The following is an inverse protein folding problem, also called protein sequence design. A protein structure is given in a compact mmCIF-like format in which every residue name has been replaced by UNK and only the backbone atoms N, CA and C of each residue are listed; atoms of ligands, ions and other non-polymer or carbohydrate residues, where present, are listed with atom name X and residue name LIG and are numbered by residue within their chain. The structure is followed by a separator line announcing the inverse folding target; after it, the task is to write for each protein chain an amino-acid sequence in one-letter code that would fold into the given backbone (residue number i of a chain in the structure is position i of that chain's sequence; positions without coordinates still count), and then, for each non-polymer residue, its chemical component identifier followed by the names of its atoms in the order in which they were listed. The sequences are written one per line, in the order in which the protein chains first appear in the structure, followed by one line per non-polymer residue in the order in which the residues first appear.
data_IF_733136647142
#
_entry.id   IF_733136647142
#
_cell.length_a   1.000
_cell.length_b   1.000
_cell.length_c   1.000
_cell.angle_alpha   90.00
_cell.angle_beta   90.00
_cell.angle_gamma   90.00
#
_symmetry.space_group_name_H-M   'P 1'
#
loop_
_entity.id
_entity.type
_entity.pdbx_description
1 polymer ?
#
# COMPACT_ATOMS: atom_id res chain seq x y z
N UNK A 1 -9.24 5.61 13.71
CA UNK A 1 -8.64 5.14 13.25
C UNK A 1 -7.15 6.37 12.30
N UNK A 2 -5.99 6.09 12.87
CA UNK A 2 -4.59 6.69 12.24
C UNK A 2 -4.11 5.84 10.84
N UNK A 3 -4.13 6.32 9.77
CA UNK A 3 -3.26 5.31 8.83
C UNK A 3 -1.88 6.35 8.52
N UNK A 4 -0.86 5.83 8.19
CA UNK A 4 0.40 6.55 8.04
C UNK A 4 0.97 5.69 6.97
N UNK A 5 1.35 6.49 5.85
CA UNK A 5 2.17 5.55 4.19
C UNK A 5 2.43 6.85 3.79
N UNK A 6 2.86 6.52 2.58
CA UNK A 6 3.44 7.49 1.62
C UNK A 6 3.09 7.33 -0.31
N UNK A 7 2.74 7.94 -0.64
CA UNK A 7 2.43 7.89 -1.94
C UNK A 7 3.09 7.10 -2.73
N UNK A 8 4.78 7.44 -2.98
CA UNK A 8 5.16 7.12 -3.65
C UNK A 8 7.04 6.56 -2.52
N UNK A 9 7.98 5.90 -2.90
CA UNK A 9 9.26 6.23 -2.21
C UNK A 9 9.80 7.58 -2.42
N UNK A 10 10.85 7.88 -1.39
CA UNK A 10 11.44 8.75 -1.01
C UNK A 10 11.89 9.11 -2.62
N UNK A 11 11.47 9.97 -3.57
CA UNK A 11 12.18 10.55 -4.57
C UNK A 11 12.24 11.81 -4.53
N UNK A 12 12.01 12.27 -3.44
CA UNK A 12 12.36 13.45 -2.97
C UNK A 12 13.98 14.03 -2.03
N UNK A 13 15.15 13.98 -3.04
CA UNK A 13 16.08 13.79 -2.58
C UNK A 13 17.53 14.06 -3.08
N UNK A 14 17.36 12.87 -3.73
CA UNK A 14 18.33 12.66 -4.69
C UNK A 14 18.50 13.03 -6.05
N UNK A 15 17.81 14.75 -6.54
CA UNK A 15 18.62 15.14 -7.74
C UNK A 15 20.12 15.66 -7.62
N UNK A 16 21.01 14.74 -8.04
CA UNK A 16 22.70 14.77 -7.78
C UNK A 16 23.13 14.07 -9.06
N UNK A 17 22.68 13.01 -9.48
CA UNK A 17 23.31 12.29 -10.81
C UNK A 17 22.58 11.38 -11.56
N UNK A 18 22.39 12.10 -12.77
CA UNK A 18 22.46 11.01 -13.81
C UNK A 18 22.69 9.59 -14.21
N UNK A 19 21.77 8.50 -14.24
CA UNK A 19 22.06 7.49 -14.38
C UNK A 19 20.32 6.92 -14.38
N UNK A 20 20.24 6.31 -15.63
CA UNK A 20 18.95 5.35 -16.53
C UNK A 20 18.62 4.23 -15.15
N UNK A 21 17.40 3.68 -15.20
CA UNK A 21 16.82 2.34 -15.10
C UNK A 21 17.18 1.40 -13.85
N UNK A 22 16.59 2.43 -12.43
CA UNK A 22 16.45 1.69 -11.36
C UNK A 22 14.65 1.25 -11.12
N UNK A 23 14.76 0.25 -11.55
CA UNK A 23 13.46 -0.03 -10.89
C UNK A 23 13.75 -1.11 -9.82
N UNK A 24 14.21 -0.21 -8.79
CA UNK A 24 14.65 -1.10 -7.23
C UNK A 24 13.60 -1.05 -6.13
N UNK A 25 13.20 -1.93 -5.71
CA UNK A 25 12.21 -2.24 -4.74
C UNK A 25 12.33 -0.93 -3.72
N UNK A 26 12.96 -0.34 -3.48
CA UNK A 26 12.83 1.05 -2.71
C UNK A 26 12.47 2.01 -3.07
N UNK A 27 12.06 2.22 -4.40
CA UNK A 27 11.11 2.97 -4.67
C UNK A 27 9.67 2.88 -4.79
N UNK A 28 9.33 1.73 -4.28
CA UNK A 28 7.64 1.18 -4.32
C UNK A 28 7.28 0.88 -3.30
N UNK A 29 8.39 0.33 -2.22
CA UNK A 29 8.06 -0.11 -0.74
C UNK A 29 7.95 1.04 -0.09
N UNK A 30 6.67 1.91 0.07
CA UNK A 30 6.04 3.12 1.18
C UNK A 30 6.09 2.14 2.62
N UNK A 31 6.19 3.00 3.62
CA UNK A 31 5.69 2.74 4.97
C UNK A 31 4.42 2.37 4.90
N UNK A 32 4.15 1.84 5.65
CA UNK A 32 2.40 1.56 6.22
C UNK A 32 1.82 0.97 7.49
N UNK A 33 1.60 2.19 8.18
CA UNK A 33 1.20 1.77 9.33
C UNK A 33 -0.58 2.34 9.80
N UNK A 34 -0.51 1.30 10.59
CA UNK A 34 -2.45 1.67 11.40
C UNK A 34 -2.06 1.14 12.53
N UNK A 35 -3.35 2.54 12.97
CA UNK A 35 -3.45 1.86 14.63
C UNK A 35 -5.16 2.58 14.73
N UNK A 36 -5.84 2.14 15.36
CA UNK A 36 -7.12 2.32 15.41
C UNK A 36 -7.42 1.25 16.40
N UNK A 37 -9.15 1.07 16.49
CA UNK A 37 -9.73 0.25 17.31
C UNK A 37 -9.89 -1.02 16.64
N UNK A 38 -9.46 -1.86 17.18
CA UNK A 38 -9.67 -3.63 16.42
C UNK A 38 -8.69 -3.85 15.95
N UNK A 39 -7.16 -2.90 15.47
CA UNK A 39 -5.84 -3.30 15.05
C UNK A 39 -5.29 -3.69 15.85
N UNK A 40 -4.91 -5.11 15.60
CA UNK A 40 -3.94 -5.28 16.92
C UNK A 40 -2.77 -4.86 16.79
N UNK A 41 -1.87 -4.15 18.16
CA UNK A 41 -0.92 -3.45 18.46
C UNK A 41 0.76 -4.49 18.18
N UNK A 42 1.68 -3.92 18.00
CA UNK A 42 2.94 -4.47 17.97
C UNK A 42 2.71 -6.07 17.00
N UNK A 43 2.26 -5.96 15.52
CA UNK A 43 2.10 -6.68 14.76
C UNK A 43 2.86 -6.18 13.76
N UNK A 44 3.50 -7.03 13.06
CA UNK A 44 4.12 -7.02 11.75
C UNK A 44 3.28 -7.98 10.48
N UNK A 45 3.67 -7.25 9.75
CA UNK A 45 2.59 -8.83 8.38
C UNK A 45 3.57 -8.33 7.17
N UNK A 46 4.52 -9.36 6.28
CA UNK A 46 4.96 -9.10 4.78
C UNK A 46 3.83 -9.43 4.00
N UNK A 47 2.55 -9.18 4.08
CA UNK A 47 1.73 -9.17 2.78
C UNK A 47 1.49 -8.32 2.09
N UNK A 48 1.37 -8.15 1.12
CA UNK A 48 1.28 -7.78 -0.18
C UNK A 48 0.21 -6.34 -0.22
N UNK A 49 0.29 -5.72 -0.44
CA UNK A 49 -1.15 -4.89 -0.44
C UNK A 49 -0.66 -3.76 -1.15
N UNK A 50 -1.55 -2.81 -2.38
CA UNK A 50 -1.45 -1.92 -2.91
C UNK A 50 -1.93 -0.45 -1.77
N UNK A 51 -0.95 0.97 -2.24
CA UNK A 51 -2.39 1.87 -1.50
C UNK A 51 -3.79 1.81 -1.61
N UNK A 52 -3.83 1.82 -2.96
CA UNK A 52 -5.51 1.70 -3.26
C UNK A 52 -6.47 0.60 -2.60
N UNK A 53 -5.66 -0.44 -2.36
CA UNK A 53 -6.32 -1.19 -1.14
C UNK A 53 -7.20 -0.72 0.01
N UNK A 54 -6.63 0.78 0.69
CA UNK A 54 -7.11 1.26 1.59
C UNK A 54 -8.21 1.91 1.44
N UNK A 55 -8.42 2.73 0.64
CA UNK A 55 -10.05 2.22 0.61
C UNK A 55 -11.34 1.16 1.13
N UNK A 56 -11.11 0.56 -0.33
CA UNK A 56 -12.21 -0.92 0.37
C UNK A 56 -11.82 -1.19 1.79
N UNK A 57 -10.67 -1.23 2.58
CA UNK A 57 -10.31 -1.84 3.54
C UNK A 57 -11.01 -0.47 4.66
N UNK A 58 -10.99 0.47 5.01
CA UNK A 58 -11.78 1.23 5.14
C UNK A 58 -13.26 1.10 5.69
N UNK A 59 -14.12 0.87 4.52
CA UNK A 59 -15.35 0.20 3.89
C UNK A 59 -15.49 -0.97 4.62
N UNK A 60 -14.43 -1.83 4.79
CA UNK A 60 -14.93 -3.35 5.13
C UNK A 60 -14.87 -3.06 6.79
N UNK A 61 -13.71 -2.50 7.25
CA UNK A 61 -13.49 -1.99 8.56
C UNK A 61 -14.84 -1.30 9.51
N UNK A 62 -15.60 -0.55 8.36
CA UNK A 62 -16.49 0.00 9.41
C UNK A 62 -17.80 -0.57 9.01
N UNK A 63 -17.99 -1.41 8.61
CA UNK A 63 -18.83 -2.67 7.90
C UNK A 63 -19.64 -1.92 6.82
N UNK A 64 -19.52 -0.82 5.92
CA UNK A 64 -19.85 -0.20 4.92
C UNK A 64 -19.75 -0.93 3.64
N UNK A 65 -20.77 -0.62 2.56
CA UNK A 65 -20.39 -1.37 1.52
C UNK A 65 -19.31 -0.49 0.66
N UNK A 66 -18.89 -1.73 0.16
CA UNK A 66 -17.53 -1.07 -0.73
C UNK A 66 -18.21 -1.03 -2.11
N UNK A 67 -17.71 -0.11 -3.09
CA UNK A 67 -18.50 0.37 -3.86
C UNK A 67 -17.73 0.06 -5.30
N UNK A 68 -18.57 -0.74 -6.11
CA UNK A 68 -17.83 -1.30 -7.73
C UNK A 68 -16.99 -0.20 -8.03
N UNK A 69 -16.63 0.65 -7.68
CA UNK A 69 -16.10 1.64 -8.78
C UNK A 69 -14.43 0.96 -8.06
N UNK A 70 -14.26 0.51 -6.64
CA UNK A 70 -13.63 0.89 -6.25
C UNK A 70 -12.43 -0.72 -6.62
N UNK A 71 -11.35 -0.61 -7.59
CA UNK A 71 -10.25 -1.72 -7.72
C UNK A 71 -9.55 -2.32 -7.19
N UNK A 72 -9.20 -1.69 -5.93
CA UNK A 72 -8.73 -2.26 -4.91
C UNK A 72 -9.37 -3.70 -4.04
N UNK A 73 -8.70 -4.33 -3.63
CA UNK A 73 -9.17 -5.34 -2.45
C UNK A 73 -9.00 -5.39 -1.43
N UNK A 74 -10.11 -5.18 -0.41
CA UNK A 74 -10.31 -5.30 1.38
C UNK A 74 -8.67 -5.98 1.85
N UNK A 75 -8.04 -5.24 2.71
CA UNK A 75 -6.80 -6.41 3.62
C UNK A 75 -7.54 -6.66 4.98
N UNK A 76 -8.41 -6.30 5.14
CA UNK A 76 -9.10 -6.01 6.64
C UNK A 76 -8.87 -7.42 7.63
N UNK A 77 -9.13 -8.60 6.62
CA UNK A 77 -8.85 -9.49 7.09
C UNK A 77 -7.50 -10.17 7.72
N UNK A 78 -6.61 -9.50 7.04
CA UNK A 78 -5.13 -9.57 6.65
C UNK A 78 -4.95 -8.94 7.96
N UNK A 79 -5.33 -7.81 8.30
CA UNK A 79 -4.84 -7.19 9.55
C UNK A 79 -5.78 -7.52 11.19
N UNK A 80 -7.11 -8.38 10.94
CA UNK A 80 -7.08 -9.22 11.89
C UNK A 80 -6.93 -10.50 12.22
N UNK A 81 -6.04 -11.10 10.99
CA UNK A 81 -6.39 -12.67 11.44
C UNK A 81 -4.79 -12.90 10.80
N UNK A 82 -4.14 -12.36 10.46
CA UNK A 82 -2.76 -12.55 9.74
C UNK A 82 -2.81 -13.53 8.60
N UNK A 83 -3.96 -13.39 7.39
CA UNK A 83 -3.90 -13.87 6.63
C UNK A 83 -2.97 -13.21 5.45
N UNK A 84 -2.76 -14.17 4.47
CA UNK A 84 -2.03 -13.32 3.15
C UNK A 84 -3.18 -12.47 2.40
N UNK A 85 -2.93 -11.77 1.67
CA UNK A 85 -3.93 -10.68 0.71
C UNK A 85 -3.37 -11.28 -0.69
N UNK A 86 -2.38 -10.36 -1.27
CA UNK A 86 -1.88 -10.95 -2.62
C UNK A 86 -0.80 -11.77 -2.56
N UNK A 87 -0.69 -12.58 -3.65
CA UNK A 87 0.52 -13.39 -3.97
C UNK A 87 1.92 -12.05 -4.49
N UNK A 88 1.25 -11.57 -5.26
CA UNK A 88 2.28 -10.49 -6.31
C UNK A 88 1.40 -9.20 -6.41
N UNK A 89 2.67 -7.96 -6.61
CA UNK A 89 2.48 -6.32 -6.66
C UNK A 89 3.03 -6.38 -8.16
N UNK A 90 2.01 -5.67 -9.01
CA UNK A 90 3.04 -4.98 -10.26
C UNK A 90 2.62 -3.20 -9.77
N UNK A 91 4.00 -2.78 -10.65
CA UNK A 91 4.31 -1.25 -10.55
C UNK A 91 4.09 -1.13 -12.12
N UNK A 92 3.46 -0.09 -12.60
CA UNK A 92 3.73 0.40 -14.37
C UNK A 92 4.07 1.67 -13.92
N UNK A 93 5.17 1.86 -14.58
CA UNK A 93 5.43 3.31 -15.21
C UNK A 93 5.70 3.59 -16.58
N UNK A 94 4.93 4.83 -17.07
CA UNK A 94 5.16 5.20 -18.19
C UNK A 94 6.29 6.04 -18.60
N UNK A 95 7.18 6.04 -19.26
CA UNK A 95 8.08 6.64 -19.97
C UNK A 95 7.42 7.52 -20.42
N UNK A 96 7.11 9.03 -20.13
CA UNK A 96 6.78 9.98 -21.28
C UNK A 96 8.25 9.98 -22.84
N UNK A 97 7.87 9.88 -23.77
CA UNK A 97 8.23 10.40 -24.76
C UNK A 97 8.86 11.78 -25.10
N UNK A 98 10.08 12.05 -25.05
CA UNK A 98 10.52 13.34 -25.29
C UNK A 98 10.09 13.94 -26.62
#
# INVERSE_FOLDING_TARGET
MVVYTADHGLAVGQHGLLGKQNLYEHSIKVPFLMRGPQVPTNVQSDAFCYLYDLAPTLCDMLGMPIPSSFEGKSFWSTVINGDSHRNTVFSAYKKKAS
#
